data_IF_321944524127
#
_entry.id   IF_321944524127
#
_cell.length_a   1.000
_cell.length_b   1.000
_cell.length_c   1.000
_cell.angle_alpha   90.00
_cell.angle_beta   90.00
_cell.angle_gamma   90.00
#
_symmetry.space_group_name_H-M   'P 1'
#
loop_
_entity.id
_entity.type
_entity.pdbx_description
1 polymer ?
#
# COMPACT_ATOMS: atom_id res chain seq x y z
N UNK A 1 -11.13 -20.97 -10.99
CA UNK A 1 -9.99 -20.84 -10.78
C UNK A 1 -9.54 -21.19 -9.41
N UNK A 2 -7.94 -21.38 -8.75
CA UNK A 2 -7.38 -21.09 -7.82
C UNK A 2 -6.71 -19.80 -7.42
N UNK A 3 -6.99 -18.96 -6.52
CA UNK A 3 -6.04 -17.75 -6.30
C UNK A 3 -5.38 -18.19 -5.05
N UNK A 4 -3.83 -17.62 -4.66
CA UNK A 4 -2.99 -17.11 -4.11
C UNK A 4 -2.41 -16.15 -3.34
N UNK A 5 -2.71 -15.90 -2.60
CA UNK A 5 -2.44 -14.74 -1.84
C UNK A 5 -1.03 -14.85 -0.65
N UNK A 6 -0.27 -14.38 -1.23
CA UNK A 6 1.37 -14.62 -0.42
C UNK A 6 2.17 -13.37 0.05
N UNK A 7 2.37 -13.43 1.62
CA UNK A 7 2.81 -12.49 2.55
C UNK A 7 4.52 -13.05 2.30
N UNK A 8 5.48 -12.74 1.36
CA UNK A 8 6.95 -12.54 1.68
C UNK A 8 7.52 -11.42 2.61
N UNK A 9 9.17 -12.02 3.28
CA UNK A 9 9.63 -11.19 3.85
C UNK A 9 10.88 -11.00 3.34
N UNK A 10 11.18 -9.53 3.10
CA UNK A 10 11.92 -9.00 2.66
C UNK A 10 13.12 -8.20 3.37
N UNK A 11 14.38 -7.80 3.38
CA UNK A 11 15.11 -7.24 4.22
C UNK A 11 14.79 -5.79 3.17
N UNK A 12 15.43 -4.64 4.03
CA UNK A 12 15.53 -3.18 3.42
C UNK A 12 16.11 -3.15 2.26
N UNK A 13 17.20 -4.00 2.03
CA UNK A 13 18.33 -4.35 1.07
C UNK A 13 17.17 -4.89 -0.47
N UNK A 14 16.36 -5.38 0.04
CA UNK A 14 15.95 -6.18 -1.17
C UNK A 14 16.37 -7.48 -1.24
N UNK A 15 16.55 -8.27 0.00
CA UNK A 15 17.18 -9.67 0.26
C UNK A 15 15.63 -10.29 0.46
N UNK A 16 15.13 -11.44 -0.52
CA UNK A 16 13.89 -12.23 0.01
C UNK A 16 14.40 -13.38 1.32
N UNK A 17 13.82 -13.31 2.32
CA UNK A 17 14.29 -14.61 2.96
C UNK A 17 13.11 -15.82 3.42
N UNK A 18 12.01 -15.84 2.72
CA UNK A 18 11.12 -16.71 2.77
C UNK A 18 9.06 -16.11 2.60
N UNK A 19 8.40 -16.75 2.65
CA UNK A 19 7.34 -16.62 2.84
C UNK A 19 7.15 -16.88 4.34
N UNK A 20 6.01 -15.91 5.18
CA UNK A 20 5.71 -15.62 6.60
C UNK A 20 3.96 -16.03 6.24
N UNK A 21 3.61 -15.78 5.75
CA UNK A 21 1.94 -16.56 5.33
C UNK A 21 1.46 -16.35 3.91
N UNK A 22 0.40 -17.61 3.66
CA UNK A 22 0.22 -17.82 2.07
C UNK A 22 -1.30 -18.71 2.45
N UNK A 23 -2.54 -17.85 1.96
CA UNK A 23 -3.43 -18.52 1.74
C UNK A 23 -4.06 -18.63 0.12
N UNK A 24 -4.50 -19.77 0.36
CA UNK A 24 -5.06 -20.18 -1.01
C UNK A 24 -6.49 -20.64 -0.96
N UNK A 25 -7.52 -19.63 -1.77
CA UNK A 25 -8.67 -19.68 -2.37
C UNK A 25 -9.41 -20.25 -3.41
N UNK A 26 -10.32 -21.41 -3.53
CA UNK A 26 -10.91 -21.77 -4.62
C UNK A 26 -11.66 -20.54 -4.99
N UNK A 27 -11.68 -19.83 -6.54
CA UNK A 27 -13.10 -19.08 -6.67
C UNK A 27 -14.48 -19.13 -6.43
N UNK A 28 -15.21 -19.48 -5.47
CA UNK A 28 -16.61 -19.82 -5.42
C UNK A 28 -16.86 -19.34 -6.85
N UNK A 29 -18.07 -18.92 -7.58
CA UNK A 29 -18.76 -18.35 -8.65
C UNK A 29 -19.35 -17.31 -7.63
N UNK A 30 -19.51 -16.66 -8.19
CA UNK A 30 -20.22 -15.56 -7.41
C UNK A 30 -22.31 -16.21 -7.57
N UNK A 31 -22.63 -16.30 -5.89
CA UNK A 31 -24.02 -17.12 -5.92
C UNK A 31 -24.88 -16.16 -6.16
N UNK A 32 -24.67 -14.35 -6.67
CA UNK A 32 -25.17 -13.61 -6.47
C UNK A 32 -24.99 -13.01 -7.86
N UNK A 33 -25.39 -12.73 -9.00
CA UNK A 33 -25.21 -11.81 -10.41
C UNK A 33 -26.04 -10.39 -9.84
N UNK A 34 -26.96 -10.55 -9.52
CA UNK A 34 -28.15 -9.52 -9.29
C UNK A 34 -27.89 -8.78 -8.16
N UNK A 35 -26.97 -8.80 -7.31
CA UNK A 35 -26.77 -7.74 -6.32
C UNK A 35 -25.77 -6.23 -7.07
N UNK A 36 -26.66 -5.25 -6.59
CA UNK A 36 -26.12 -3.89 -6.76
C UNK A 36 -24.74 -3.34 -6.56
N UNK A 37 -24.79 -2.62 -7.21
CA UNK A 37 -22.96 -2.22 -6.86
C UNK A 37 -23.22 -1.57 -4.89
N UNK A 38 -24.04 -0.85 -5.17
CA UNK A 38 -24.23 -0.28 -3.26
C UNK A 38 -24.70 -1.58 -2.30
N UNK A 39 -25.18 -2.46 -2.67
CA UNK A 39 -24.82 -4.01 -1.47
C UNK A 39 -24.02 -3.97 -1.55
N UNK A 40 -23.09 -4.45 -2.78
CA UNK A 40 -21.23 -5.02 -2.71
C UNK A 40 -21.00 -4.00 -2.17
N UNK A 41 -20.77 -2.68 -2.08
CA UNK A 41 -20.50 -2.03 -1.28
C UNK A 41 -20.52 -2.18 0.05
N UNK A 42 -21.53 -1.89 0.52
CA UNK A 42 -22.01 -2.04 1.69
C UNK A 42 -22.10 -3.28 2.91
N UNK A 43 -21.29 -4.51 2.41
CA UNK A 43 -20.99 -5.35 2.51
C UNK A 43 -19.84 -5.42 3.88
N UNK A 44 -19.74 -6.52 4.84
CA UNK A 44 -18.77 -6.23 6.00
C UNK A 44 -17.47 -6.58 5.33
N UNK A 45 -16.10 -5.98 5.34
CA UNK A 45 -14.72 -6.65 5.23
C UNK A 45 -14.63 -7.80 5.29
N UNK A 46 -14.90 -8.52 5.80
CA UNK A 46 -14.65 -9.73 6.06
C UNK A 46 -15.24 -11.29 4.70
N UNK A 47 -16.07 -10.21 4.56
CA UNK A 47 -16.88 -10.94 3.34
C UNK A 47 -16.23 -10.05 1.79
N UNK A 48 -15.44 -9.55 2.06
CA UNK A 48 -14.75 -8.51 0.82
C UNK A 48 -13.06 -9.55 0.24
N UNK A 49 -12.85 -9.41 -1.33
CA UNK A 49 -11.48 -9.88 -1.51
C UNK A 49 -10.56 -9.41 -1.04
N UNK A 50 -10.48 -8.12 -0.31
CA UNK A 50 -9.63 -6.96 0.11
C UNK A 50 -9.47 -7.80 1.72
N UNK A 51 -10.04 -8.29 2.41
CA UNK A 51 -10.04 -8.71 3.79
C UNK A 51 -8.83 -9.76 3.95
N UNK A 52 -8.32 -10.86 2.69
CA UNK A 52 -6.50 -11.16 2.82
C UNK A 52 -5.33 -10.09 2.79
N UNK A 53 -5.90 -8.79 2.74
CA UNK A 53 -4.77 -8.07 2.98
C UNK A 53 -4.48 -7.35 4.70
N UNK A 54 -5.44 -7.69 4.88
CA UNK A 54 -6.08 -7.34 6.74
C UNK A 54 -5.41 -8.66 7.36
N UNK A 55 -6.17 -9.62 6.84
CA UNK A 55 -5.88 -11.27 6.94
C UNK A 55 -4.04 -11.59 7.11
N UNK A 56 -3.41 -11.39 6.39
CA UNK A 56 -1.99 -11.46 5.75
C UNK A 56 -1.25 -10.58 6.92
N UNK A 57 -1.71 -9.34 7.53
CA UNK A 57 -1.14 -8.22 7.87
C UNK A 57 -1.45 -8.84 9.29
N UNK A 58 -2.26 -9.42 9.82
CA UNK A 58 -2.61 -9.81 11.31
C UNK A 58 -1.64 -10.89 11.66
N UNK A 59 -1.41 -12.11 10.57
CA UNK A 59 -0.62 -13.29 10.52
C UNK A 59 0.78 -12.78 10.83
N UNK A 60 1.07 -11.86 9.82
CA UNK A 60 2.51 -11.56 9.89
C UNK A 60 2.84 -10.76 11.46
N UNK A 61 2.00 -10.19 11.35
CA UNK A 61 2.39 -9.53 13.32
C UNK A 61 2.26 -10.44 14.46
N UNK A 62 1.87 -12.00 14.21
CA UNK A 62 1.51 -12.97 14.92
C UNK A 62 2.40 -13.77 15.46
N UNK A 63 3.25 -13.91 13.54
CA UNK A 63 3.89 -14.74 12.98
C UNK A 63 5.64 -14.36 14.23
N UNK A 64 5.96 -12.78 13.36
CA UNK A 64 7.27 -12.32 13.61
C UNK A 64 7.51 -11.56 15.55
N UNK A 65 8.79 -12.16 15.68
CA UNK A 65 8.81 -11.85 17.11
C UNK A 65 8.56 -9.91 16.88
N UNK A 66 7.86 -9.72 18.49
CA UNK A 66 7.60 -8.19 18.80
C UNK A 66 8.89 -7.44 18.44
N UNK A 67 10.18 -7.68 18.97
CA UNK A 67 11.50 -7.11 18.95
C UNK A 67 11.77 -6.29 17.53
N UNK A 68 11.18 -7.18 16.44
CA UNK A 68 11.27 -6.63 14.79
C UNK A 68 10.52 -5.95 13.96
N UNK A 69 11.48 -4.65 13.54
CA UNK A 69 10.60 -3.65 12.87
C UNK A 69 10.59 -4.08 11.74
N UNK A 70 8.69 -4.09 11.49
CA UNK A 70 7.87 -5.04 10.51
C UNK A 70 7.29 -3.54 9.63
N UNK A 71 7.59 -3.72 8.21
CA UNK A 71 6.70 -2.32 6.99
C UNK A 71 6.30 -3.16 6.18
N UNK A 72 4.75 -3.73 6.23
CA UNK A 72 3.83 -4.02 5.76
C UNK A 72 3.69 -3.42 4.37
N UNK A 73 4.30 -4.01 3.10
CA UNK A 73 4.24 -3.11 1.70
C UNK A 73 3.03 -3.44 0.84
N UNK A 74 2.52 -3.00 0.61
CA UNK A 74 0.81 -3.63 -0.16
C UNK A 74 0.52 -2.69 -1.72
N UNK A 75 0.34 -3.06 -2.83
CA UNK A 75 0.24 -2.17 -3.64
C UNK A 75 -1.60 -1.91 -3.72
N UNK A 76 -1.79 -1.56 -4.53
CA UNK A 76 -3.44 -0.67 -5.00
C UNK A 76 -4.48 -1.28 -3.87
N UNK A 77 -4.04 -2.41 -3.80
CA UNK A 77 -5.22 -3.54 -3.36
C UNK A 77 -5.51 -3.73 -2.39
N UNK A 78 -4.51 -2.90 -1.48
CA UNK A 78 -4.27 -2.71 0.14
C UNK A 78 -4.74 -1.20 0.55
N UNK A 79 -5.47 -0.59 -0.71
CA UNK A 79 -6.03 0.74 -0.94
C UNK A 79 -7.25 1.08 -0.06
N UNK A 80 -7.70 0.72 0.99
CA UNK A 80 -8.87 0.77 1.57
C UNK A 80 -9.14 1.03 3.42
N UNK A 81 -9.80 1.83 3.31
CA UNK A 81 -9.92 2.87 5.13
C UNK A 81 -9.50 1.60 6.25
N UNK A 82 -10.28 0.57 6.34
CA UNK A 82 -10.69 -0.60 7.21
C UNK A 82 -9.23 -1.11 7.62
N UNK A 83 -8.33 -1.24 6.54
CA UNK A 83 -6.44 -1.55 6.94
C UNK A 83 -6.06 -0.41 7.40
N UNK A 84 -6.30 0.67 7.05
CA UNK A 84 -5.48 2.08 7.29
C UNK A 84 -5.80 2.33 8.87
N UNK A 85 -7.06 1.96 9.37
CA UNK A 85 -7.81 2.00 11.09
C UNK A 85 -7.00 0.78 11.80
N UNK A 86 -7.02 -0.09 11.26
CA UNK A 86 -6.90 -1.09 12.04
C UNK A 86 -5.45 -1.58 12.26
N UNK A 87 -4.59 -1.43 10.85
CA UNK A 87 -2.85 -1.14 11.51
C UNK A 87 -3.03 -0.05 12.58
N UNK A 88 -3.47 1.32 12.10
CA UNK A 88 -2.90 2.29 13.35
C UNK A 88 -3.20 1.50 14.59
N UNK A 89 -4.46 0.56 15.28
CA UNK A 89 -4.94 0.57 16.07
C UNK A 89 -3.71 -0.51 16.50
N UNK A 90 -3.33 -1.41 15.65
CA UNK A 90 -2.17 -2.39 16.34
C UNK A 90 -0.76 -1.78 16.55
N UNK A 91 -0.64 -0.44 15.77
CA UNK A 91 0.58 0.27 15.82
C UNK A 91 1.54 -0.73 14.93
N UNK A 92 0.73 -0.69 13.77
CA UNK A 92 1.41 -1.56 12.55
C UNK A 92 2.02 -0.73 11.71
N UNK A 93 3.08 -1.03 11.13
CA UNK A 93 3.73 0.03 10.16
C UNK A 93 3.30 -0.34 8.67
N UNK A 94 2.65 0.31 7.62
CA UNK A 94 2.51 0.26 6.27
C UNK A 94 2.68 1.11 5.81
N UNK A 95 3.17 0.88 4.60
CA UNK A 95 3.77 1.47 3.01
C UNK A 95 2.47 0.92 1.76
N UNK A 96 1.79 1.92 1.31
CA UNK A 96 0.40 1.28 0.39
C UNK A 96 0.57 2.36 -0.69
N UNK A 97 0.38 1.44 -1.72
CA UNK A 97 -0.03 2.43 -2.97
C UNK A 97 -1.68 3.14 -3.37
N UNK A 98 -1.96 4.10 -3.09
CA UNK A 98 -2.75 4.61 -2.87
C UNK A 98 -3.76 5.01 -4.32
N UNK A 99 -4.68 4.50 -4.44
CA UNK A 99 -5.58 5.24 -5.51
C UNK A 99 -6.86 6.05 -5.77
N UNK A 100 -7.33 5.98 -4.56
CA UNK A 100 -8.30 6.61 -4.03
C UNK A 100 -7.87 8.28 -3.96
N UNK A 101 -8.31 9.26 -4.51
CA UNK A 101 -8.39 10.46 -4.47
C UNK A 101 -8.77 11.04 -3.20
N UNK A 102 -8.61 10.25 -1.75
CA UNK A 102 -9.47 11.12 -0.69
C UNK A 102 -9.22 12.76 -0.22
N UNK A 103 -10.24 13.09 0.54
CA UNK A 103 -10.46 13.77 1.01
C UNK A 103 -9.53 14.29 1.94
N UNK A 104 -8.64 15.17 2.58
CA UNK A 104 -7.58 15.28 3.59
C UNK A 104 -8.09 16.71 4.13
N UNK A 105 -7.49 17.00 5.22
CA UNK A 105 -7.45 18.48 5.86
C UNK A 105 -8.16 19.59 5.03
N UNK A 106 -8.85 20.47 5.27
CA UNK A 106 -9.29 21.76 4.43
C UNK A 106 -10.21 21.57 3.17
N UNK A 107 -10.73 20.04 3.29
CA UNK A 107 -11.54 19.65 1.95
C UNK A 107 -11.04 19.37 0.78
N UNK A 108 -9.42 19.60 0.93
CA UNK A 108 -8.48 19.39 -0.31
C UNK A 108 -8.38 17.69 -0.73
N UNK A 109 -8.30 17.33 -2.30
CA UNK A 109 -7.93 16.11 -2.53
C UNK A 109 -6.66 16.00 -2.66
N UNK A 110 -5.81 14.54 -1.80
CA UNK A 110 -4.74 14.35 -1.48
C UNK A 110 -3.93 14.47 -2.92
N UNK A 111 -4.27 13.63 -3.79
CA UNK A 111 -3.50 14.32 -5.14
C UNK A 111 -3.20 15.39 -5.67
N UNK A 112 -3.99 16.28 -5.25
CA UNK A 112 -3.59 17.72 -5.18
C UNK A 112 -2.53 17.74 -4.86
N UNK A 113 -2.72 17.75 -3.04
CA UNK A 113 -1.94 18.10 -2.52
C UNK A 113 -0.69 18.22 -2.14
N UNK A 114 -0.27 16.72 -3.07
CA UNK A 114 0.76 16.13 -2.85
C UNK A 114 1.48 16.75 -4.01
N UNK A 115 1.06 17.12 -5.39
CA UNK A 115 1.47 17.27 -6.50
C UNK A 115 1.80 18.99 -6.41
N UNK A 116 1.23 19.45 -5.85
CA UNK A 116 1.54 21.08 -5.18
C UNK A 116 2.48 21.24 -4.37
N UNK A 117 2.82 20.17 -3.53
CA UNK A 117 3.78 20.78 -2.29
C UNK A 117 4.97 20.44 -2.80
N UNK A 118 6.13 21.22 -2.36
CA UNK A 118 7.56 21.35 -2.62
C UNK A 118 8.19 20.27 -2.87
N UNK A 119 9.27 19.64 -4.03
CA UNK A 119 9.38 18.42 -4.13
C UNK A 119 10.92 18.77 -2.89
N UNK A 120 11.23 17.85 -2.15
CA UNK A 120 11.40 17.40 -0.97
C UNK A 120 12.89 16.67 -1.63
N UNK A 121 13.22 16.01 -2.81
CA UNK A 121 14.25 15.47 -2.82
C UNK A 121 14.30 14.59 -4.28
N UNK A 122 15.54 13.96 -4.24
CA UNK A 122 15.37 13.07 -5.63
C UNK A 122 16.20 12.02 -5.29
N UNK A 123 16.28 10.96 -6.07
CA UNK A 123 16.60 9.58 -6.12
C UNK A 123 17.12 9.02 -7.23
N UNK A 124 17.52 7.85 -7.14
CA UNK A 124 17.86 6.84 -8.40
C UNK A 124 16.76 5.91 -7.90
N UNK A 125 16.07 4.99 -8.43
CA UNK A 125 15.33 3.68 -8.31
C UNK A 125 15.85 2.73 -9.21
N UNK A 126 15.64 2.11 -9.19
CA UNK A 126 15.76 0.65 -10.14
C UNK A 126 14.69 0.07 -10.16
N UNK A 127 13.74 0.26 -11.57
CA UNK A 127 13.00 -0.59 -11.97
C UNK A 127 12.90 -1.70 -12.62
N UNK A 128 12.58 -2.97 -11.89
CA UNK A 128 12.38 -3.93 -12.47
C UNK A 128 11.63 -4.36 -14.17
N UNK A 129 12.09 -5.59 -15.03
CA UNK A 129 12.10 -5.54 -15.77
C UNK A 129 10.39 -5.63 -15.92
N UNK A 130 9.40 -5.05 -16.96
CA UNK A 130 8.29 -5.51 -17.35
C UNK A 130 8.21 -6.25 -18.45
N UNK A 131 7.76 -7.70 -18.29
CA UNK A 131 7.76 -8.42 -19.37
C UNK A 131 6.15 -7.89 -19.94
N UNK A 132 5.48 -7.74 -20.03
CA UNK A 132 4.52 -7.34 -20.67
C UNK A 132 4.46 -6.50 -21.43
N UNK A 133 5.05 -5.55 -21.03
CA UNK A 133 5.45 -3.95 -21.91
C UNK A 133 6.61 -3.97 -22.73
N UNK A 134 7.63 -5.53 -22.42
CA UNK A 134 8.91 -5.30 -23.44
C UNK A 134 9.78 -4.17 -22.34
N UNK A 135 9.54 -3.54 -21.25
CA UNK A 135 10.45 -2.56 -21.01
C UNK A 135 11.54 -3.75 -19.98
N UNK A 136 12.58 -3.09 -20.47
CA UNK A 136 13.68 -3.93 -20.10
C UNK A 136 14.02 -3.15 -18.13
N UNK A 137 15.11 -3.48 -17.35
CA UNK A 137 15.02 -3.24 -16.34
C UNK A 137 15.81 -1.98 -16.56
N UNK A 138 15.50 -0.72 -15.62
CA UNK A 138 16.23 0.78 -16.24
C UNK A 138 16.32 1.19 -14.85
N UNK A 139 17.31 2.11 -14.87
CA UNK A 139 17.45 3.19 -13.05
C UNK A 139 17.02 4.99 -13.85
N UNK A 140 15.96 4.81 -12.87
CA UNK A 140 15.15 6.25 -13.39
C UNK A 140 15.67 7.09 -12.16
N UNK A 141 15.57 8.52 -12.73
CA UNK A 141 15.53 9.58 -11.21
C UNK A 141 14.40 10.14 -10.94
N UNK A 142 13.98 10.14 -9.83
CA UNK A 142 12.58 10.32 -9.16
C UNK A 142 12.68 11.11 -8.69
N UNK A 143 11.69 12.09 -8.78
CA UNK A 143 11.35 13.63 -7.38
C UNK A 143 10.42 13.08 -6.43
N UNK A 144 10.52 13.18 -5.31
CA UNK A 144 9.78 13.12 -3.96
C UNK A 144 8.94 13.90 -3.52
N UNK A 145 7.86 13.96 -3.01
CA UNK A 145 7.09 14.69 -2.38
C UNK A 145 6.90 14.07 -1.08
N UNK A 146 6.45 14.90 0.34
CA UNK A 146 6.28 14.29 1.21
C UNK A 146 5.27 15.49 2.37
N UNK A 147 4.06 14.75 2.76
CA UNK A 147 3.70 15.48 3.77
C UNK A 147 2.52 15.03 4.89
N UNK A 148 2.87 15.22 5.30
CA UNK A 148 1.76 14.95 6.52
C UNK A 148 0.30 15.21 6.43
N UNK A 149 -0.88 14.22 6.33
CA UNK A 149 -2.00 14.32 6.00
C UNK A 149 -3.37 13.54 7.31
N UNK A 150 -4.23 14.53 7.26
CA UNK A 150 -5.52 13.30 7.97
C UNK A 150 -6.45 12.71 6.82
N UNK A 151 -6.69 11.80 7.15
CA UNK A 151 -7.30 10.63 6.60
C UNK A 151 -8.85 10.90 7.07
N UNK A 152 -9.98 11.23 6.58
CA UNK A 152 -11.41 10.97 7.33
C UNK A 152 -11.69 9.45 6.91
N UNK A 153 -12.75 9.08 7.93
CA UNK A 153 -13.03 7.56 7.45
C UNK A 153 -14.67 8.31 6.78
N UNK A 154 -14.68 7.30 5.57
CA UNK A 154 -15.53 7.42 4.58
C UNK A 154 -16.75 7.55 5.41
N UNK A 155 -18.05 8.52 4.69
CA UNK A 155 -19.52 8.38 5.52
C UNK A 155 -20.13 7.29 5.55
N UNK A 156 -20.14 6.62 4.27
CA UNK A 156 -20.82 5.46 3.86
C UNK A 156 -19.97 3.84 5.30
N UNK A 157 -19.07 4.26 5.77
CA UNK A 157 -18.73 3.34 7.04
C UNK A 157 -19.07 4.01 7.99
N UNK A 158 -20.15 3.33 9.06
CA UNK A 158 -20.92 3.91 10.09
C UNK A 158 -20.02 2.55 11.34
N UNK A 159 -18.82 1.58 11.21
CA UNK A 159 -18.82 0.77 11.91
C UNK A 159 -18.18 1.65 13.09
N UNK A 160 -18.71 1.24 14.38
CA UNK A 160 -17.95 1.96 15.57
C UNK A 160 -16.54 1.57 15.54
N UNK A 161 -15.92 0.53 15.52
CA UNK A 161 -14.56 0.42 16.15
C UNK A 161 -13.24 0.97 14.78
N UNK A 162 -13.77 1.52 13.65
CA UNK A 162 -13.15 2.18 12.73
C UNK A 162 -13.09 3.43 13.17
N UNK A 163 -11.69 4.50 13.40
CA UNK A 163 -11.40 5.16 14.10
C UNK A 163 -12.09 6.63 12.91
N UNK A 164 -12.21 8.17 13.22
CA UNK A 164 -13.37 8.98 12.81
C UNK A 164 -11.73 9.50 11.99
N UNK A 165 -10.54 9.67 12.13
CA UNK A 165 -9.46 10.56 11.60
C UNK A 165 -8.29 9.51 11.44
N UNK A 166 -7.39 9.65 10.77
CA UNK A 166 -5.88 9.03 10.68
C UNK A 166 -5.21 9.88 10.44
N UNK A 167 -4.01 10.30 11.22
CA UNK A 167 -2.74 11.30 11.31
C UNK A 167 -2.03 10.23 10.20
N UNK A 168 -1.42 10.32 9.03
CA UNK A 168 -0.83 9.14 8.15
C UNK A 168 0.25 10.67 7.66
N UNK A 169 1.64 9.61 7.22
CA UNK A 169 2.44 10.25 6.06
C UNK A 169 2.16 9.78 4.45
N UNK A 170 1.74 11.03 3.34
CA UNK A 170 1.76 10.92 2.15
C UNK A 170 3.12 11.17 1.46
N UNK A 171 3.76 10.67 0.72
CA UNK A 171 4.67 10.40 -0.17
C UNK A 171 4.10 10.63 -2.01
N UNK A 172 4.45 11.63 -2.63
CA UNK A 172 4.59 11.31 -3.79
C UNK A 172 5.41 11.27 -5.12
N UNK A 173 5.71 10.10 -5.28
CA UNK A 173 7.12 10.17 -6.33
C UNK A 173 6.76 9.77 -7.92
N UNK A 174 7.43 10.63 -8.80
CA UNK A 174 7.44 10.61 -10.31
C UNK A 174 8.51 11.00 -10.79
N UNK A 175 8.77 10.26 -11.80
CA UNK A 175 9.70 10.68 -12.65
C UNK A 175 10.27 11.70 -13.01
N UNK A 176 11.38 12.06 -12.92
CA UNK A 176 12.09 13.47 -12.85
C UNK A 176 12.20 14.40 -14.71
N UNK A 177 11.68 15.16 -14.77
CA UNK A 177 11.13 15.98 -15.88
C UNK A 177 10.30 15.30 -16.71
N UNK A 178 9.60 14.33 -16.95
CA UNK A 178 8.78 14.06 -17.80
C UNK A 178 7.84 13.12 -17.32
N UNK A 179 6.34 13.08 -18.35
CA UNK A 179 5.64 11.82 -17.80
C UNK A 179 5.79 10.49 -17.61
N UNK A 180 5.85 9.85 -16.56
CA UNK A 180 6.51 8.53 -16.38
C UNK A 180 5.57 7.63 -15.47
N UNK A 181 6.65 6.84 -14.63
CA UNK A 181 6.42 6.43 -13.30
C UNK A 181 5.55 7.23 -12.31
N UNK A 182 4.73 7.10 -11.90
CA UNK A 182 4.21 7.46 -10.57
C UNK A 182 3.82 6.61 -9.36
N UNK A 183 4.06 7.20 -8.21
CA UNK A 183 3.45 6.36 -7.23
C UNK A 183 2.48 7.22 -6.28
N UNK A 184 1.54 7.36 -5.69
CA UNK A 184 1.01 7.58 -4.71
C UNK A 184 1.00 7.09 -3.43
N UNK A 185 1.84 7.62 -2.34
CA UNK A 185 2.16 6.16 -1.04
C UNK A 185 1.53 6.85 0.31
N UNK A 186 0.98 5.58 1.02
CA UNK A 186 0.31 6.48 2.57
C UNK A 186 1.05 5.33 3.11
N UNK A 187 1.69 5.79 4.44
CA UNK A 187 2.37 5.12 5.72
C UNK A 187 2.09 5.91 6.78
N UNK A 188 1.94 4.69 8.08
CA UNK A 188 1.68 5.05 9.66
C UNK A 188 3.24 5.63 9.69
N UNK A 189 4.35 5.28 9.02
CA UNK A 189 5.66 6.04 9.41
C UNK A 189 6.32 7.32 9.42
N UNK A 190 6.46 7.76 10.06
CA UNK A 190 6.70 9.21 10.68
C UNK A 190 8.24 9.68 10.36
N UNK A 191 7.87 10.76 8.87
CA UNK A 191 9.28 10.68 8.60
C UNK A 191 9.79 12.06 8.93
N UNK A 192 11.04 12.01 9.17
CA UNK A 192 11.93 13.09 9.98
C UNK A 192 12.86 13.64 8.76
N UNK A 193 13.47 12.26 8.04
CA UNK A 193 14.75 13.48 7.37
C UNK A 193 14.36 12.77 5.89
N UNK A 194 15.16 12.84 4.86
CA UNK A 194 15.41 12.34 3.43
C UNK A 194 15.65 11.29 3.13
N UNK A 195 15.94 11.01 4.00
CA UNK A 195 16.90 9.58 4.00
C UNK A 195 15.74 8.12 4.21
N UNK A 196 15.11 9.06 5.18
CA UNK A 196 13.61 8.49 5.65
C UNK A 196 12.75 8.03 4.42
N UNK A 197 12.58 9.30 3.64
CA UNK A 197 11.57 9.00 2.70
C UNK A 197 12.07 7.98 1.48
N UNK A 198 13.90 7.91 1.29
CA UNK A 198 14.23 7.48 0.22
C UNK A 198 14.47 6.03 0.52
N UNK A 199 14.51 5.67 1.83
CA UNK A 199 14.43 4.48 2.61
C UNK A 199 13.13 4.08 2.12
N UNK A 200 11.64 4.36 2.71
CA UNK A 200 10.46 4.24 2.00
C UNK A 200 10.16 3.79 0.96
N UNK A 201 10.58 4.70 -0.12
CA UNK A 201 10.62 4.86 -1.47
C UNK A 201 11.31 3.45 -2.19
N UNK A 202 12.58 3.12 -1.71
CA UNK A 202 13.24 1.69 -1.93
C UNK A 202 12.37 0.48 -1.73
N UNK A 203 11.86 0.19 -0.17
CA UNK A 203 10.89 0.00 0.53
C UNK A 203 9.82 -0.91 -0.34
N UNK A 204 8.90 0.05 -1.14
CA UNK A 204 8.05 -0.01 -2.20
C UNK A 204 8.65 -0.83 -3.37
N UNK A 205 9.53 -0.15 -4.14
CA UNK A 205 10.49 -0.38 -5.05
C UNK A 205 10.60 -1.71 -4.87
N UNK A 206 11.02 -2.59 -4.40
CA UNK A 206 10.88 -4.03 -3.56
C UNK A 206 9.81 -4.65 -3.96
N UNK A 207 8.66 -4.13 -3.86
CA UNK A 207 7.50 -4.91 -4.03
C UNK A 207 6.98 -6.00 -5.18
N UNK A 208 7.94 -5.65 -5.95
CA UNK A 208 7.98 -6.50 -7.41
C UNK A 208 8.73 -8.04 -7.02
N UNK A 209 9.51 -8.12 -5.94
CA UNK A 209 9.61 -9.61 -5.30
C UNK A 209 8.81 -10.26 -5.55
N UNK A 210 7.59 -10.25 -4.92
CA UNK A 210 6.36 -10.99 -4.68
C UNK A 210 5.79 -11.03 -6.33
N UNK A 211 5.79 -10.38 -7.07
CA UNK A 211 6.01 -11.20 -8.56
C UNK A 211 6.79 -11.80 -9.21
N UNK A 212 8.11 -11.48 -8.86
CA UNK A 212 8.91 -12.77 -9.16
C UNK A 212 8.80 -13.88 -8.85
N UNK A 213 8.38 -13.97 -7.45
CA UNK A 213 8.21 -15.11 -6.67
C UNK A 213 7.11 -15.79 -7.10
N UNK A 214 5.99 -15.68 -7.69
CA UNK A 214 4.67 -15.79 -8.64
C UNK A 214 5.07 -17.01 -10.09
N UNK A 215 6.40 -15.93 -10.43
CA UNK A 215 6.14 -16.40 -11.95
C UNK A 215 7.03 -17.35 -12.26
N UNK A 216 7.88 -17.95 -11.34
CA UNK A 216 8.77 -19.29 -10.92
C UNK A 216 7.83 -20.65 -10.80
#
# INVERSE_FOLDING_TARGET
>A
GMRVHSCIAVTDQGIPLGIIYQETNTREKPKDDFQTKEQKRSRPIEEKENFRWLDSMRETLLRMPADIPILTVCDREGDFYEFFSEATDLKANFLIRIVQNRMVDDGKKIFHELRSSPVAGSMVVRMSRNPKEHIPSRNIKMDYHCKKVTIYRPQRRKEKHLREKLELTAIYVHESGKKGTEWFLLTTVTVKSEKEIEKLVQCYAHRWKIERFHFI
#
